data_IF_295848476583
#
_entry.id   IF_295848476583
#
_cell.length_a   1.000
_cell.length_b   1.000
_cell.length_c   1.000
_cell.angle_alpha   90.00
_cell.angle_beta   90.00
_cell.angle_gamma   90.00
#
_symmetry.space_group_name_H-M   'P 1'
#
loop_
_entity.id
_entity.type
_entity.pdbx_description
1 polymer ?
#
# COMPACT_ATOMS: atom_id res chain seq x y z
N UNK A 1 -16.99 -3.99 6.65
CA UNK A 1 -17.16 -2.54 6.28
C UNK A 1 -15.60 -2.47 5.56
N UNK A 2 -15.03 -2.65 4.56
CA UNK A 2 -13.91 -2.69 3.83
C UNK A 2 -13.21 -0.82 3.83
N UNK A 3 -12.33 -0.19 4.51
CA UNK A 3 -11.47 0.61 5.01
C UNK A 3 -10.76 1.21 3.48
N UNK A 4 -10.56 2.60 3.82
CA UNK A 4 -9.87 3.13 2.67
C UNK A 4 -8.28 3.24 3.05
N UNK A 5 -7.33 2.79 2.63
CA UNK A 5 -6.00 3.41 3.21
C UNK A 5 -4.95 4.00 2.31
N UNK A 6 -4.45 5.32 2.91
CA UNK A 6 -3.85 5.53 1.86
C UNK A 6 -1.96 6.06 2.42
N UNK A 7 -0.81 5.20 2.25
CA UNK A 7 -0.24 5.20 2.35
C UNK A 7 0.97 5.96 1.58
N UNK A 8 1.58 7.15 2.53
CA UNK A 8 2.96 8.05 1.74
C UNK A 8 3.81 7.74 2.35
N UNK A 9 4.85 7.10 1.63
CA UNK A 9 6.06 6.43 2.00
C UNK A 9 5.81 5.19 1.69
N UNK A 10 5.29 4.14 1.02
CA UNK A 10 5.35 2.82 0.82
C UNK A 10 6.85 1.72 0.62
N UNK A 11 7.74 2.78 1.58
CA UNK A 11 9.17 1.39 1.73
C UNK A 11 9.03 0.00 1.96
N UNK A 12 9.96 -0.28 2.83
CA UNK A 12 9.89 -1.92 3.33
C UNK A 12 8.87 -2.06 4.41
N UNK A 13 8.46 -0.81 5.65
CA UNK A 13 7.58 -0.91 6.34
C UNK A 13 6.17 -0.87 5.56
N UNK A 14 5.99 0.12 4.92
CA UNK A 14 4.70 0.64 4.02
C UNK A 14 4.76 -0.72 3.41
N UNK A 15 4.74 -1.98 2.76
CA UNK A 15 4.46 -3.42 2.18
C UNK A 15 4.06 -3.86 3.49
N UNK A 16 4.76 -3.99 4.11
CA UNK A 16 4.13 -5.04 5.15
C UNK A 16 2.72 -4.77 5.86
N UNK A 17 2.88 -3.09 6.19
CA UNK A 17 1.62 -2.68 6.83
C UNK A 17 0.65 -2.90 5.65
N UNK A 18 0.91 -2.27 4.47
CA UNK A 18 -0.31 -2.46 3.00
C UNK A 18 -0.55 -3.94 3.50
N UNK A 19 0.35 -5.34 3.33
CA UNK A 19 0.03 -6.23 3.16
C UNK A 19 -1.14 -6.73 4.52
N UNK A 20 -0.95 -5.86 5.38
CA UNK A 20 -1.86 -6.62 6.95
C UNK A 20 -3.03 -6.00 6.96
N UNK A 21 -3.51 -4.85 6.23
CA UNK A 21 -4.17 -3.88 5.62
C UNK A 21 -5.40 -4.94 4.84
N UNK A 22 -4.57 -5.21 3.71
CA UNK A 22 -5.18 -5.71 2.43
C UNK A 22 -5.99 -7.48 2.69
N UNK A 23 -5.13 -7.76 3.92
CA UNK A 23 -5.43 -9.37 4.73
C UNK A 23 -6.45 -9.16 5.33
N UNK A 24 -6.85 -7.77 6.04
CA UNK A 24 -8.59 -7.19 6.91
C UNK A 24 -9.25 -7.12 5.68
N UNK A 25 -9.30 -7.32 4.41
CA UNK A 25 -10.25 -6.43 3.25
C UNK A 25 -10.25 -5.00 2.98
N UNK A 26 -9.21 -4.43 3.66
CA UNK A 26 -9.07 -2.76 3.25
C UNK A 26 -8.68 -2.83 1.53
N UNK A 27 -8.95 -1.40 1.08
CA UNK A 27 -8.89 -1.10 -0.31
C UNK A 27 -7.63 -0.10 0.56
N UNK A 28 -6.34 -0.65 0.00
CA UNK A 28 -5.02 -0.29 0.00
C UNK A 28 -4.33 0.73 -1.09
N UNK A 29 -3.88 1.95 -1.16
CA UNK A 29 -3.19 2.78 -2.16
C UNK A 29 -2.15 3.23 -1.28
N UNK A 30 -1.07 3.56 -2.34
CA UNK A 30 0.25 3.77 -2.04
C UNK A 30 0.96 5.07 -2.67
N UNK A 31 1.54 5.65 -2.14
CA UNK A 31 1.87 6.92 -3.07
C UNK A 31 3.35 6.70 -2.60
N UNK A 32 4.10 6.68 -3.85
CA UNK A 32 5.94 6.24 -3.65
C UNK A 32 6.28 7.22 -4.47
N UNK A 33 7.52 7.49 -4.28
CA UNK A 33 8.78 8.71 -5.22
C UNK A 33 9.02 7.72 -6.39
N UNK A 34 9.32 6.73 -6.55
CA UNK A 34 9.74 6.00 -7.61
C UNK A 34 8.77 4.69 -7.83
N UNK A 35 7.93 4.55 -9.19
CA UNK A 35 7.05 3.64 -9.19
C UNK A 35 8.08 2.09 -8.85
N UNK A 36 7.27 0.67 -8.92
CA UNK A 36 7.75 -0.29 -9.02
C UNK A 36 8.35 -0.78 -10.30
N UNK A 37 9.62 -1.14 -10.04
CA UNK A 37 10.30 -2.03 -11.33
C UNK A 37 9.33 -2.24 -11.93
N UNK A 38 9.02 -2.35 -13.40
CA UNK A 38 7.61 -3.16 -14.13
C UNK A 38 6.27 -2.51 -14.29
N UNK A 39 5.80 -1.35 -13.36
CA UNK A 39 4.56 -0.43 -14.00
C UNK A 39 4.92 0.06 -14.63
N UNK A 40 5.08 -0.01 -16.44
CA UNK A 40 5.18 1.54 -17.70
C UNK A 40 3.84 0.83 -18.13
#
# INVERSE_FOLDING_TARGET
MSERVLLIGCGDLGLRAAQRFLARGDEVHALRRHPPAGDA
#
